data_IF_684691336337
#
_entry.id   IF_684691336337
#
_cell.length_a   1.000
_cell.length_b   1.000
_cell.length_c   1.000
_cell.angle_alpha   90.00
_cell.angle_beta   90.00
_cell.angle_gamma   90.00
#
_symmetry.space_group_name_H-M   'P 1'
#
loop_
_entity.id
_entity.type
_entity.pdbx_description
1 polymer ?
#
# COMPACT_ATOMS: atom_id res chain seq x y z
N UNK A 1 -57.18 25.42 -5.42
CA UNK A 1 -55.99 24.81 -4.85
C UNK A 1 -55.08 24.04 -5.99
N UNK A 2 -53.92 24.87 -5.82
CA UNK A 2 -52.96 24.61 -6.40
C UNK A 2 -51.73 23.55 -6.13
N UNK A 3 -51.56 22.49 -6.59
CA UNK A 3 -50.50 21.23 -6.94
C UNK A 3 -49.79 21.14 -7.90
N UNK A 4 -48.57 21.49 -7.88
CA UNK A 4 -47.38 21.55 -8.77
C UNK A 4 -47.35 20.34 -9.40
N UNK A 5 -47.05 19.75 -10.49
CA UNK A 5 -46.55 18.53 -11.39
C UNK A 5 -45.09 18.16 -10.90
N UNK A 6 -45.58 17.35 -10.04
CA UNK A 6 -44.47 16.36 -10.12
C UNK A 6 -43.74 15.05 -10.82
N UNK A 7 -42.35 15.67 -11.74
CA UNK A 7 -42.03 14.57 -12.43
C UNK A 7 -40.57 15.36 -12.76
N UNK A 8 -39.38 14.69 -13.25
CA UNK A 8 -39.15 13.14 -12.10
C UNK A 8 -37.44 13.81 -11.61
N UNK A 9 -36.83 12.79 -10.90
CA UNK A 9 -35.95 11.61 -11.94
C UNK A 9 -35.33 11.21 -11.14
N UNK A 10 -35.36 9.83 -10.55
CA UNK A 10 -34.55 8.81 -9.87
C UNK A 10 -33.26 8.66 -10.69
N UNK A 11 -32.42 8.84 -10.15
CA UNK A 11 -30.92 8.74 -10.45
C UNK A 11 -30.26 7.25 -9.73
N UNK A 12 -30.77 6.44 -8.84
CA UNK A 12 -30.39 5.53 -8.18
C UNK A 12 -31.21 3.95 -8.82
N UNK A 13 -31.29 4.13 -10.37
CA UNK A 13 -31.63 3.27 -11.16
C UNK A 13 -31.15 2.59 -12.46
N UNK A 14 -29.99 2.31 -11.90
CA UNK A 14 -28.70 1.02 -12.77
C UNK A 14 -27.66 1.24 -12.15
N UNK A 15 -27.70 0.39 -11.18
CA UNK A 15 -25.76 -0.11 -11.48
C UNK A 15 -25.82 -1.63 -10.50
N UNK A 16 -25.99 -2.66 -10.89
CA UNK A 16 -25.86 -3.85 -11.18
C UNK A 16 -24.36 -3.98 -11.22
N UNK A 17 -23.43 -3.61 -9.97
CA UNK A 17 -22.43 -4.19 -10.08
C UNK A 17 -22.19 -5.37 -9.90
N UNK A 18 -22.11 -5.98 -11.00
CA UNK A 18 -22.14 -7.98 -10.98
C UNK A 18 -20.25 -7.98 -10.68
N UNK A 19 -19.97 -8.84 -9.92
CA UNK A 19 -18.46 -8.68 -9.38
C UNK A 19 -17.98 -9.98 -10.59
N UNK A 20 -17.46 -9.40 -11.58
CA UNK A 20 -16.46 -10.18 -11.97
C UNK A 20 -15.25 -11.08 -11.52
N UNK A 21 -15.55 -11.99 -11.55
CA UNK A 21 -14.65 -13.01 -10.82
C UNK A 21 -13.36 -13.18 -11.67
N UNK A 22 -12.31 -12.32 -11.30
CA UNK A 22 -11.21 -12.26 -11.46
C UNK A 22 -10.45 -13.34 -11.68
N UNK A 23 -10.05 -13.91 -12.44
CA UNK A 23 -9.54 -15.53 -12.70
C UNK A 23 -8.03 -15.70 -12.07
N UNK A 24 -7.88 -16.81 -11.12
CA UNK A 24 -6.63 -16.50 -10.06
C UNK A 24 -5.59 -17.18 -11.23
N UNK A 25 -4.70 -15.32 -10.56
CA UNK A 25 -3.44 -15.84 -11.37
C UNK A 25 -3.05 -16.82 -11.04
N UNK A 26 -1.67 -17.48 -11.97
CA UNK A 26 -1.26 -18.48 -11.35
C UNK A 26 -0.24 -17.95 -10.58
N UNK A 27 -0.26 -18.39 -9.32
CA UNK A 27 0.61 -18.77 -8.00
C UNK A 27 1.79 -18.64 -8.68
N UNK A 28 2.49 -17.39 -9.03
CA UNK A 28 3.90 -17.42 -9.20
C UNK A 28 5.08 -17.48 -8.31
N UNK A 29 5.16 -18.44 -7.40
CA UNK A 29 6.15 -18.65 -6.54
C UNK A 29 7.06 -17.58 -6.87
N UNK A 30 7.30 -16.70 -6.41
CA UNK A 30 8.23 -15.71 -6.35
C UNK A 30 9.22 -16.14 -5.59
N UNK A 31 10.72 -16.91 -6.09
CA UNK A 31 11.32 -16.83 -6.40
C UNK A 31 12.42 -16.27 -4.93
N UNK A 32 12.76 -16.23 -3.60
CA UNK A 32 13.08 -14.96 -3.03
C UNK A 32 14.12 -14.58 -3.83
N UNK A 33 13.98 -13.26 -4.09
CA UNK A 33 14.79 -12.57 -4.99
C UNK A 33 15.26 -12.17 -3.49
N UNK A 34 16.51 -11.56 -3.64
CA UNK A 34 17.90 -10.97 -2.40
C UNK A 34 17.46 -9.91 -2.09
N UNK A 35 16.11 -8.91 -2.54
CA UNK A 35 15.76 -7.32 -1.82
C UNK A 35 14.27 -7.42 -2.14
N UNK A 36 13.30 -8.50 -1.93
CA UNK A 36 12.06 -8.44 -1.90
C UNK A 36 11.49 -7.62 -0.85
N UNK A 37 10.50 -7.01 -0.92
CA UNK A 37 10.09 -6.21 0.19
C UNK A 37 9.08 -6.89 0.64
N UNK A 38 9.16 -7.59 2.06
CA UNK A 38 7.76 -8.19 2.74
C UNK A 38 6.90 -6.75 3.03
N UNK A 39 5.66 -6.97 2.73
CA UNK A 39 4.55 -6.06 3.69
C UNK A 39 4.19 -6.72 4.75
N UNK A 40 4.55 -5.73 5.92
CA UNK A 40 4.27 -6.17 7.47
C UNK A 40 3.62 -4.53 7.86
N UNK A 41 2.96 -5.21 9.05
CA UNK A 41 1.86 -4.36 9.89
C UNK A 41 2.72 -4.02 10.99
N UNK A 42 3.57 -3.01 10.70
CA UNK A 42 4.57 -2.11 11.58
C UNK A 42 3.53 -0.58 12.65
N UNK A 43 3.79 -0.45 13.67
CA UNK A 43 3.45 0.50 14.28
C UNK A 43 4.48 1.52 14.56
N UNK A 44 4.27 2.74 13.77
CA UNK A 44 4.68 4.15 12.70
C UNK A 44 4.47 5.05 13.96
N UNK A 45 4.82 6.06 14.37
CA UNK A 45 4.20 7.56 15.38
C UNK A 45 3.57 8.41 13.93
N UNK A 46 2.85 8.57 14.63
CA UNK A 46 1.83 10.28 14.09
C UNK A 46 2.73 10.94 13.15
N UNK A 47 3.20 11.81 14.17
CA UNK A 47 4.32 12.90 13.78
C UNK A 47 5.45 12.41 12.48
N UNK A 48 6.01 10.83 12.99
CA UNK A 48 7.17 10.79 11.92
C UNK A 48 6.28 9.95 10.52
N UNK A 49 5.19 9.63 10.72
CA UNK A 49 4.08 9.37 9.61
C UNK A 49 3.88 10.69 8.42
N UNK A 50 3.51 11.97 9.23
CA UNK A 50 3.48 12.86 9.13
C UNK A 50 4.18 13.31 8.03
N UNK A 51 5.30 13.87 8.65
CA UNK A 51 6.60 13.73 8.13
C UNK A 51 6.75 13.43 6.72
N UNK A 52 6.77 11.95 6.58
CA UNK A 52 7.09 11.44 5.50
C UNK A 52 6.17 11.69 4.36
N UNK A 53 4.69 11.45 4.47
CA UNK A 53 3.89 11.85 3.96
C UNK A 53 3.77 12.97 3.34
N UNK A 54 4.25 14.19 3.63
CA UNK A 54 4.01 15.59 3.45
C UNK A 54 4.59 15.62 2.58
N UNK A 55 6.25 14.89 1.37
CA UNK A 55 6.62 15.00 0.24
C UNK A 55 5.61 14.60 -0.70
N UNK A 56 4.39 13.61 -0.62
CA UNK A 56 3.51 13.24 -1.26
C UNK A 56 4.09 11.62 -1.71
N UNK A 57 3.69 11.32 -3.22
CA UNK A 57 4.06 9.74 -2.93
C UNK A 57 5.44 9.55 -2.92
N UNK A 58 5.87 8.04 -2.62
CA UNK A 58 6.85 7.40 -2.09
C UNK A 58 6.69 7.56 -1.24
N UNK A 59 6.59 8.28 0.04
CA UNK A 59 7.07 8.26 1.23
C UNK A 59 7.09 7.04 1.91
N UNK A 60 6.73 5.71 1.71
CA UNK A 60 7.16 4.83 1.88
C UNK A 60 7.97 4.06 1.60
N UNK A 61 9.13 4.15 0.34
CA UNK A 61 10.29 4.23 -0.01
C UNK A 61 11.16 5.26 1.10
N UNK A 62 10.80 6.38 1.11
CA UNK A 62 11.41 7.34 1.70
C UNK A 62 11.58 6.71 3.23
N UNK A 63 11.09 5.78 4.12
CA UNK A 63 11.07 5.69 5.10
C UNK A 63 11.87 4.23 5.55
N UNK A 64 11.69 3.54 4.03
CA UNK A 64 12.49 2.13 4.02
C UNK A 64 14.18 2.45 3.99
N UNK A 65 14.21 4.17 3.00
CA UNK A 65 15.60 4.13 2.81
C UNK A 65 16.29 4.50 4.07
N UNK A 66 15.70 5.35 4.21
CA UNK A 66 16.20 5.65 6.05
C UNK A 66 16.14 4.71 6.73
N UNK A 67 15.63 3.40 7.03
CA UNK A 67 16.06 2.65 7.72
C UNK A 67 16.87 2.04 7.36
N UNK A 68 17.18 1.84 5.96
CA UNK A 68 18.54 0.90 5.24
C UNK A 68 19.72 1.87 5.92
N UNK A 69 19.92 3.28 5.63
CA UNK A 69 20.90 4.16 6.56
C UNK A 69 21.11 3.85 7.52
N UNK A 70 19.74 4.11 8.80
CA UNK A 70 19.68 3.35 10.05
C UNK A 70 20.76 1.98 10.49
N UNK A 71 20.15 1.22 9.78
CA UNK A 71 20.96 -0.23 9.74
C UNK A 71 22.46 -0.10 9.31
N UNK A 72 22.70 0.67 7.74
CA UNK A 72 24.57 0.52 7.60
C UNK A 72 25.36 1.58 8.78
N UNK A 73 24.50 2.81 9.75
CA UNK A 73 25.23 3.31 10.75
C UNK A 73 25.39 2.24 11.88
N UNK A 74 24.69 1.25 12.43
CA UNK A 74 24.54 0.30 13.47
C UNK A 74 25.90 -0.64 13.03
N UNK A 75 26.34 -0.65 12.02
CA UNK A 75 27.24 -1.73 11.66
C UNK A 75 26.48 -2.64 10.95
N UNK A 76 26.90 -3.59 9.75
CA UNK A 76 26.42 -4.54 8.99
C UNK A 76 25.90 -5.50 9.76
N UNK A 77 24.06 -5.69 9.64
CA UNK A 77 23.94 -7.32 10.16
C UNK A 77 24.54 -8.50 10.37
N UNK A 78 24.73 -9.29 11.14
CA UNK A 78 25.67 -10.73 11.42
C UNK A 78 25.37 -11.97 10.14
N UNK A 79 24.47 -11.29 9.57
CA UNK A 79 24.09 -12.21 8.29
C UNK A 79 24.75 -12.21 7.11
N UNK A 80 25.66 -11.45 7.05
CA UNK A 80 26.78 -11.33 5.60
C UNK A 80 27.78 -12.24 6.03
N UNK A 81 28.71 -12.73 7.15
CA UNK A 81 29.27 -13.82 8.16
C UNK A 81 29.30 -15.33 7.45
N UNK A 82 28.37 -15.74 7.02
CA UNK A 82 27.91 -17.23 6.88
C UNK A 82 28.37 -17.49 5.51
N UNK A 83 29.07 -16.77 4.64
CA UNK A 83 29.18 -17.46 3.08
C UNK A 83 30.68 -17.61 3.01
N UNK A 84 31.35 -18.80 3.66
CA UNK A 84 33.11 -18.80 3.36
C UNK A 84 32.42 -20.27 3.41
#
# INVERSE_FOLDING_TARGET
MANPPRRPTNPMAAADFKPIKQPAAPVRETSAAPNVRELVSIRIDRGVLDYFQQDGPGWQDRINDTLRHAIAKSGPPLVAAHAR
#
